data_IF_980862162447
#
_entry.id   IF_980862162447
#
_cell.length_a   1.000
_cell.length_b   1.000
_cell.length_c   1.000
_cell.angle_alpha   90.00
_cell.angle_beta   90.00
_cell.angle_gamma   90.00
#
_symmetry.space_group_name_H-M   'P 1'
#
loop_
_entity.id
_entity.type
_entity.pdbx_description
1 polymer ?
#
# COMPACT_ATOMS: atom_id res chain seq x y z
N UNK A 1 -18.23 -3.31 -8.77
CA UNK A 1 -17.59 -2.97 -7.86
C UNK A 1 -17.86 -3.69 -6.57
N UNK A 2 -17.23 -4.06 -5.69
CA UNK A 2 -17.84 -4.55 -4.57
C UNK A 2 -18.11 -3.18 -3.78
N UNK A 3 -19.38 -3.10 -3.28
CA UNK A 3 -20.15 -2.01 -2.67
C UNK A 3 -19.95 -1.38 -2.13
N UNK A 4 -19.81 -0.08 -2.17
CA UNK A 4 -19.81 1.31 -1.11
C UNK A 4 -19.00 2.14 -0.53
N UNK A 5 -17.65 1.21 -0.46
CA UNK A 5 -16.68 1.52 -0.03
C UNK A 5 -15.81 1.90 -1.32
N UNK A 6 -15.58 3.25 -1.32
CA UNK A 6 -14.63 4.51 -2.06
C UNK A 6 -13.01 3.98 -1.97
N UNK A 7 -12.53 2.77 -2.25
CA UNK A 7 -10.99 2.29 -2.52
C UNK A 7 -10.49 3.59 -3.47
N UNK A 8 -9.70 3.93 -3.67
CA UNK A 8 -8.81 5.75 -3.77
C UNK A 8 -9.71 5.91 -5.29
N UNK A 9 -9.61 7.21 -5.08
CA UNK A 9 -10.40 7.45 -6.31
C UNK A 9 -9.72 8.53 -7.40
N UNK A 10 -8.16 7.93 -7.41
CA UNK A 10 -7.41 7.97 -8.41
C UNK A 10 -7.94 7.13 -9.78
N UNK A 11 -7.63 7.81 -11.02
CA UNK A 11 -7.52 6.82 -11.85
C UNK A 11 -6.68 5.70 -11.94
N UNK A 12 -7.96 4.71 -12.29
CA UNK A 12 -7.25 3.21 -12.13
C UNK A 12 -5.79 2.88 -13.67
N UNK A 13 -4.62 3.66 -13.67
CA UNK A 13 -3.78 3.25 -14.53
C UNK A 13 -3.01 1.85 -14.65
N UNK A 14 -3.43 0.93 -15.04
CA UNK A 14 -2.47 -0.70 -14.69
C UNK A 14 -1.47 -0.93 -15.29
N UNK A 15 -0.55 -0.18 -16.40
CA UNK A 15 1.09 -0.67 -16.82
C UNK A 15 1.38 0.58 -16.15
N UNK A 16 1.04 1.79 -15.53
CA UNK A 16 1.94 2.67 -14.49
C UNK A 16 1.96 2.09 -12.71
N UNK A 17 0.55 1.19 -12.32
CA UNK A 17 0.52 0.78 -11.40
C UNK A 17 0.30 -0.70 -11.18
N UNK A 18 0.86 -1.56 -12.18
CA UNK A 18 0.95 -3.32 -11.79
C UNK A 18 0.48 -3.73 -10.49
N UNK A 19 0.58 -3.57 -9.57
CA UNK A 19 0.31 -3.95 -8.06
C UNK A 19 -0.54 -3.13 -7.37
N UNK A 20 -1.28 -3.60 -6.89
CA UNK A 20 -2.31 -3.19 -5.50
C UNK A 20 -1.19 -2.37 -4.25
N UNK A 21 -0.03 -2.82 -4.03
CA UNK A 21 0.97 -2.73 -2.95
C UNK A 21 1.56 -1.42 -3.70
N UNK A 22 1.94 -0.73 -5.17
CA UNK A 22 2.33 -0.33 -5.34
C UNK A 22 1.91 1.27 -5.20
N UNK A 23 0.73 1.30 -5.38
CA UNK A 23 -0.63 2.46 -5.10
C UNK A 23 -0.70 2.68 -3.93
N UNK A 24 -0.99 1.54 -2.85
CA UNK A 24 -0.69 1.89 -1.58
C UNK A 24 0.60 2.89 -1.26
N UNK A 25 1.68 2.67 -1.44
CA UNK A 25 3.21 3.19 -1.19
C UNK A 25 3.05 4.54 -2.04
N UNK A 26 2.37 4.71 -3.27
CA UNK A 26 2.24 6.05 -3.53
C UNK A 26 1.58 7.16 -3.02
N UNK A 27 0.09 6.68 -2.14
CA UNK A 27 -0.17 7.33 -1.27
C UNK A 27 0.56 8.57 -0.01
N UNK A 28 1.42 7.74 0.34
CA UNK A 28 2.68 7.62 1.68
C UNK A 28 3.33 9.12 1.25
N UNK A 29 3.26 9.67 -0.36
CA UNK A 29 3.93 10.63 -0.80
C UNK A 29 3.01 11.91 -1.08
N UNK A 30 3.56 12.68 -1.50
CA UNK A 30 2.43 13.99 -1.98
C UNK A 30 2.18 13.89 -3.62
N UNK A 31 0.90 14.65 -3.93
CA UNK A 31 0.51 14.44 -4.97
C UNK A 31 1.67 14.76 -6.13
N UNK A 32 1.52 14.12 -7.25
CA UNK A 32 2.33 14.21 -8.34
C UNK A 32 3.75 13.87 -8.32
N UNK A 33 4.01 13.56 -7.24
CA UNK A 33 5.71 13.06 -6.93
C UNK A 33 5.84 11.99 -7.80
N UNK A 34 5.08 10.75 -7.39
CA UNK A 34 5.03 9.66 -7.83
C UNK A 34 3.84 9.56 -8.89
N UNK A 35 4.53 8.71 -10.10
CA UNK A 35 3.38 9.15 -11.29
C UNK A 35 3.56 7.23 -11.78
N UNK A 36 4.12 6.61 -11.61
CA UNK A 36 4.62 5.03 -11.86
C UNK A 36 5.49 4.80 -10.71
N UNK A 37 5.50 3.32 -10.82
CA UNK A 37 5.85 2.36 -10.26
C UNK A 37 7.75 2.38 -9.80
N UNK A 38 7.86 3.35 -10.97
CA UNK A 38 9.49 3.26 -11.36
C UNK A 38 9.90 4.79 -10.37
N UNK A 39 9.19 4.92 -10.11
CA UNK A 39 9.54 6.27 -9.22
C UNK A 39 9.56 5.70 -7.66
N UNK A 40 8.75 4.70 -6.98
CA UNK A 40 9.11 4.15 -5.83
C UNK A 40 10.56 4.04 -5.66
N UNK A 41 10.45 3.86 -4.06
CA UNK A 41 12.12 3.47 -3.30
C UNK A 41 12.21 2.01 -3.57
N UNK A 42 13.24 1.48 -3.96
CA UNK A 42 13.35 -0.03 -4.56
C UNK A 42 14.85 -0.48 -3.37
N UNK A 43 14.60 -1.80 -2.85
CA UNK A 43 13.13 -2.78 -3.09
C UNK A 43 12.04 -2.00 -1.97
N UNK A 44 10.96 -2.35 -2.53
CA UNK A 44 9.62 -1.95 -1.85
C UNK A 44 10.41 -2.47 -0.36
N UNK A 45 9.84 -2.07 0.90
CA UNK A 45 9.72 -1.98 2.32
C UNK A 45 8.49 -3.12 2.47
N UNK A 46 9.51 -4.10 3.06
CA UNK A 46 8.58 -5.35 3.80
C UNK A 46 8.38 -5.12 4.71
N UNK A 47 7.47 -4.50 6.01
CA UNK A 47 7.22 -4.30 7.01
C UNK A 47 7.04 -5.61 7.72
N UNK A 48 7.69 -5.87 8.67
CA UNK A 48 7.81 -7.04 9.71
C UNK A 48 6.49 -6.57 11.05
N UNK A 49 5.83 -7.53 11.09
CA UNK A 49 4.91 -7.25 12.19
C UNK A 49 5.63 -7.42 13.34
N UNK A 50 5.83 -6.64 14.43
CA UNK A 50 6.42 -6.49 15.51
C UNK A 50 5.25 -6.58 17.04
N UNK A 51 5.18 -7.68 17.70
CA UNK A 51 4.47 -8.00 18.64
C UNK A 51 5.49 -8.34 19.92
N UNK A 52 4.75 -7.69 21.19
CA UNK A 52 5.87 -7.72 22.21
C UNK A 52 5.03 -9.21 22.80
N UNK A 53 5.74 -9.92 23.77
CA UNK A 53 5.02 -10.87 23.96
C UNK A 53 3.41 -11.13 25.04
N UNK A 54 3.55 -10.00 25.51
CA UNK A 54 2.04 -10.05 26.39
C UNK A 54 0.95 -10.22 25.42
N UNK A 55 0.75 -9.73 23.46
CA UNK A 55 0.11 -9.11 22.57
C UNK A 55 0.01 -11.00 21.87
N UNK A 56 1.32 -11.98 22.24
CA UNK A 56 0.64 -13.24 21.78
C UNK A 56 -0.30 -14.04 22.16
N UNK A 57 -0.11 -13.69 23.38
CA UNK A 57 -1.76 -14.49 24.07
C UNK A 57 -3.06 -14.00 23.60
N UNK A 58 -3.48 -14.72 22.63
CA UNK A 58 -5.07 -14.66 22.22
C UNK A 58 -5.20 -16.32 22.61
N UNK A 59 -6.13 -16.48 23.20
CA UNK A 59 -6.97 -17.77 24.05
C UNK A 59 -5.82 -18.69 24.87
N UNK A 60 -5.81 -18.48 25.84
CA UNK A 60 -6.16 -19.82 26.73
C UNK A 60 -7.25 -19.74 27.27
#
# INVERSE_FOLDING_TARGET
MRYGLLNDVRVLDKEAWPLMVERYIALAYDKGIMRSTQDLPQPLLWPQLQVSEGEKSIYL
#
